data_IF_436120514372
#
_entry.id   IF_436120514372
#
_cell.length_a   1.000
_cell.length_b   1.000
_cell.length_c   1.000
_cell.angle_alpha   90.00
_cell.angle_beta   90.00
_cell.angle_gamma   90.00
#
_symmetry.space_group_name_H-M   'P 1'
#
loop_
_entity.id
_entity.type
_entity.pdbx_description
1 polymer ?
#
# COMPACT_ATOMS: atom_id res chain seq x y z
N UNK A 1 -19.75 -1.54 -6.77
CA UNK A 1 -20.02 -0.80 -5.64
C UNK A 1 -18.92 -0.93 -5.01
N UNK A 2 -18.23 -0.48 -5.05
CA UNK A 2 -16.77 -0.11 -4.12
C UNK A 2 -17.27 0.16 -2.57
N UNK A 3 -17.34 -1.04 -1.43
CA UNK A 3 -18.02 -0.21 -0.05
C UNK A 3 -16.90 0.60 0.65
N UNK A 4 -15.70 0.63 0.36
CA UNK A 4 -14.55 1.38 1.22
C UNK A 4 -13.47 2.11 -0.01
N UNK A 5 -13.10 2.89 -0.10
CA UNK A 5 -12.05 3.59 -1.21
C UNK A 5 -11.25 5.09 -0.18
N UNK A 6 -10.06 4.73 -0.53
CA UNK A 6 -9.19 6.34 -0.49
C UNK A 6 -9.62 7.17 -0.89
N UNK A 7 -10.47 8.18 -1.20
CA UNK A 7 -10.77 9.01 -2.52
C UNK A 7 -9.85 10.27 -2.48
N UNK A 8 -9.02 10.38 -1.95
CA UNK A 8 -7.62 11.79 -2.05
C UNK A 8 -6.98 11.04 -0.85
N UNK A 9 -5.14 11.58 -1.76
CA UNK A 9 -3.94 11.48 -1.34
C UNK A 9 -2.93 12.40 -0.93
N UNK A 10 -2.98 13.46 0.04
CA UNK A 10 -2.44 14.79 0.06
C UNK A 10 -1.18 14.21 1.13
N UNK A 11 -0.13 15.87 0.75
CA UNK A 11 0.57 15.81 1.89
C UNK A 11 1.90 14.80 2.14
N UNK A 12 1.96 13.77 0.78
CA UNK A 12 3.02 12.96 0.64
C UNK A 12 4.27 13.20 1.01
N UNK A 13 4.40 12.84 1.59
CA UNK A 13 6.35 12.66 1.73
C UNK A 13 7.42 11.50 2.55
N UNK A 14 8.42 11.16 1.81
CA UNK A 14 8.98 10.34 2.22
C UNK A 14 10.01 11.20 2.90
N UNK A 15 10.43 10.41 4.13
CA UNK A 15 11.72 11.37 5.29
C UNK A 15 12.29 9.47 5.97
N UNK A 16 13.42 9.86 6.32
CA UNK A 16 13.91 8.66 6.86
C UNK A 16 13.43 7.64 7.45
N UNK A 17 13.12 6.55 5.84
CA UNK A 17 12.75 5.06 5.46
C UNK A 17 11.47 5.20 6.05
N UNK A 18 10.50 6.53 5.89
CA UNK A 18 9.22 6.65 5.88
C UNK A 18 8.25 7.36 5.09
N UNK A 19 7.26 7.33 4.86
CA UNK A 19 5.92 7.51 4.31
C UNK A 19 4.79 8.26 4.86
N UNK A 20 5.02 9.63 4.76
CA UNK A 20 3.80 9.95 5.73
C UNK A 20 2.85 10.77 4.42
N UNK A 21 1.56 10.45 4.96
CA UNK A 21 0.78 11.21 3.88
C UNK A 21 -0.74 11.87 4.72
N UNK A 22 -1.72 12.39 3.90
CA UNK A 22 -2.85 12.56 4.54
C UNK A 22 -3.90 11.75 3.57
N UNK A 23 -4.99 11.21 4.17
CA UNK A 23 -5.77 10.58 2.93
C UNK A 23 -7.76 10.85 3.66
N UNK A 24 -8.49 10.77 2.64
CA UNK A 24 -9.89 11.21 3.14
C UNK A 24 -9.89 9.55 2.42
N UNK A 25 -10.70 8.67 3.16
CA UNK A 25 -10.96 7.65 2.94
C UNK A 25 -12.65 8.09 3.22
N UNK A 26 -13.59 7.18 2.01
CA UNK A 26 -14.79 7.25 2.08
C UNK A 26 -15.52 5.69 1.81
N UNK A 27 -16.52 5.72 2.43
CA UNK A 27 -17.29 4.73 1.97
C UNK A 27 -18.79 4.67 2.32
N UNK A 28 -19.99 4.19 1.41
CA UNK A 28 -21.45 3.61 1.90
C UNK A 28 -21.83 1.95 2.42
N UNK A 29 -22.76 2.10 3.06
CA UNK A 29 -23.26 1.24 3.67
C UNK A 29 -22.15 -0.21 4.08
N UNK A 30 -20.81 0.11 4.62
CA UNK A 30 -20.32 -0.73 5.20
C UNK A 30 -20.91 -1.65 6.29
N UNK A 31 -20.58 -3.14 6.04
CA UNK A 31 -20.64 -3.83 7.01
C UNK A 31 -19.52 -4.72 7.48
N UNK A 32 -19.30 -5.23 8.94
CA UNK A 32 -18.02 -5.50 8.68
C UNK A 32 -18.22 -6.45 9.85
N UNK A 33 -18.21 -8.07 9.18
CA UNK A 33 -18.39 -8.96 10.56
C UNK A 33 -17.13 -9.27 11.72
N UNK A 34 -16.94 -9.18 12.68
CA UNK A 34 -16.09 -10.03 13.51
C UNK A 34 -16.23 -11.21 14.08
N UNK A 35 -15.24 -12.16 14.56
CA UNK A 35 -15.79 -12.86 15.71
C UNK A 35 -15.09 -12.77 17.03
N UNK A 36 -16.18 -12.75 18.07
CA UNK A 36 -15.51 -12.83 19.73
C UNK A 36 -16.09 -14.10 20.03
N UNK A 37 -15.23 -14.51 20.65
CA UNK A 37 -15.42 -15.56 20.71
C UNK A 37 -16.10 -16.83 20.12
N UNK A 38 -17.01 -17.36 20.11
CA UNK A 38 -18.25 -18.48 19.25
C UNK A 38 -19.21 -17.65 18.44
N UNK A 39 -19.17 -16.30 18.80
CA UNK A 39 -20.17 -15.11 18.31
C UNK A 39 -19.78 -14.58 17.25
N UNK A 40 -20.52 -14.24 15.75
CA UNK A 40 -19.94 -13.41 15.16
C UNK A 40 -21.00 -11.87 15.39
N UNK A 41 -20.26 -10.86 15.52
CA UNK A 41 -20.51 -9.71 15.72
C UNK A 41 -20.61 -8.84 14.21
N UNK A 42 -22.03 -8.51 14.12
CA UNK A 42 -22.11 -7.58 12.42
C UNK A 42 -22.00 -6.10 12.63
N UNK A 43 -21.12 -5.07 12.41
CA UNK A 43 -21.32 -4.06 12.46
C UNK A 43 -21.61 -3.34 11.14
N UNK A 44 -22.55 -2.23 11.12
CA UNK A 44 -22.91 -1.48 10.31
C UNK A 44 -22.33 -0.04 10.30
N UNK A 45 -21.05 0.42 9.35
CA UNK A 45 -20.69 1.13 10.24
C UNK A 45 -21.17 2.56 9.09
N UNK A 46 -21.94 2.15 8.32
CA UNK A 46 -23.17 3.50 7.69
C UNK A 46 -22.21 4.32 6.53
N UNK A 47 -21.95 5.27 6.44
CA UNK A 47 -21.50 6.31 5.71
C UNK A 47 -19.97 7.23 6.34
N UNK A 48 -19.08 6.92 5.23
CA UNK A 48 -17.89 6.76 6.36
C UNK A 48 -17.51 8.13 5.34
N UNK A 49 -16.65 8.73 5.79
CA UNK A 49 -15.84 10.33 5.30
C UNK A 49 -15.00 10.70 6.26
N UNK A 50 -13.72 9.60 6.12
CA UNK A 50 -12.66 9.81 7.31
C UNK A 50 -11.38 10.23 7.07
N UNK A 51 -11.24 11.66 7.43
CA UNK A 51 -9.96 12.08 6.91
C UNK A 51 -8.62 11.54 7.75
N UNK A 52 -7.84 10.96 7.44
CA UNK A 52 -6.66 10.26 7.96
C UNK A 52 -5.41 10.74 8.20
N UNK A 53 -4.13 10.60 9.22
CA UNK A 53 -2.90 10.90 8.61
C UNK A 53 -2.46 10.06 8.71
N UNK A 54 -1.59 9.01 7.69
CA UNK A 54 -0.29 7.93 8.48
C UNK A 54 1.23 8.30 7.97
N UNK A 55 1.51 7.38 8.67
CA UNK A 55 3.22 7.43 8.86
C UNK A 55 3.27 5.58 8.35
N UNK A 56 3.64 5.41 7.42
CA UNK A 56 4.38 4.12 6.68
C UNK A 56 5.99 3.57 7.12
N UNK A 57 6.53 3.27 7.90
CA UNK A 57 7.50 2.47 7.84
C UNK A 57 7.48 1.44 6.72
N UNK A 58 9.12 1.46 6.41
CA UNK A 58 9.25 0.41 5.31
C UNK A 58 10.77 -0.21 5.34
N UNK A 59 10.69 -1.34 5.07
CA UNK A 59 12.31 -2.34 4.52
C UNK A 59 11.88 -3.36 4.13
N UNK A 60 12.89 -3.20 2.96
CA UNK A 60 13.18 -4.32 1.93
C UNK A 60 13.80 -5.39 2.54
N UNK A 61 13.04 -6.63 2.55
CA UNK A 61 13.74 -8.13 3.06
C UNK A 61 14.45 -8.42 1.46
N UNK A 62 15.77 -7.95 1.06
CA UNK A 62 16.49 -9.13 0.27
C UNK A 62 16.74 -10.51 0.05
N UNK A 63 16.33 -11.01 1.00
CA UNK A 63 16.40 -12.39 1.00
C UNK A 63 15.12 -12.84 0.64
N UNK A 64 14.14 -12.44 1.16
CA UNK A 64 12.98 -13.00 0.91
C UNK A 64 12.28 -12.21 -0.59
N UNK A 65 13.11 -11.16 -0.74
CA UNK A 65 12.50 -10.10 -1.83
C UNK A 65 10.70 -9.13 -1.91
N UNK A 66 10.99 -9.20 -0.41
CA UNK A 66 9.90 -8.46 0.11
C UNK A 66 9.81 -7.08 0.44
N UNK A 67 8.92 -6.19 0.54
CA UNK A 67 8.09 -4.62 0.84
C UNK A 67 7.79 -5.39 1.96
N UNK A 68 8.07 -4.87 3.40
CA UNK A 68 7.43 -5.28 4.12
C UNK A 68 6.98 -3.62 5.24
N UNK A 69 5.71 -3.38 4.78
CA UNK A 69 4.91 -1.79 5.25
C UNK A 69 4.72 -2.22 6.83
N UNK A 70 4.86 -1.37 7.35
CA UNK A 70 4.34 -0.85 8.82
C UNK A 70 3.81 0.40 8.82
N UNK A 71 2.40 0.31 8.67
CA UNK A 71 1.43 1.85 8.57
C UNK A 71 1.22 1.88 9.93
N UNK A 72 1.04 3.15 10.31
CA UNK A 72 0.65 3.46 11.41
C UNK A 72 -0.24 4.92 11.65
N UNK A 73 -1.41 5.00 12.27
CA UNK A 73 -2.29 5.52 12.14
C UNK A 73 -1.73 7.11 13.04
N UNK A 74 -1.82 8.24 12.96
CA UNK A 74 -1.32 9.16 13.38
C UNK A 74 -2.73 10.13 14.21
N UNK A 75 -3.93 9.52 13.19
CA UNK A 75 -5.16 10.36 13.81
C UNK A 75 -5.53 11.08 13.15
N UNK A 76 -6.67 11.79 13.32
CA UNK A 76 -7.06 13.15 12.10
C UNK A 76 -6.98 14.55 12.94
N UNK A 77 -7.07 15.09 12.25
CA UNK A 77 -7.14 16.57 12.63
C UNK A 77 -8.46 17.41 13.62
N UNK A 78 -9.55 16.55 12.62
CA UNK A 78 -11.22 17.15 13.20
C UNK A 78 -11.98 15.95 14.05
N UNK A 79 -11.47 15.26 14.67
CA UNK A 79 -12.13 13.79 15.27
C UNK A 79 -13.16 14.52 16.26
N UNK A 80 -13.54 15.95 16.39
CA UNK A 80 -14.37 16.06 17.05
C UNK A 80 -16.22 15.61 16.03
N UNK A 81 -15.76 16.08 14.55
CA UNK A 81 -16.63 15.77 14.20
C UNK A 81 -17.35 14.67 13.24
N UNK A 82 -16.85 13.69 13.96
CA UNK A 82 -16.72 12.02 13.37
C UNK A 82 -17.99 11.49 13.76
N UNK A 83 -18.71 10.98 12.58
CA UNK A 83 -19.71 10.15 12.71
C UNK A 83 -19.19 8.63 13.45
N UNK A 84 -20.66 8.35 13.98
CA UNK A 84 -20.31 6.90 14.71
C UNK A 84 -19.60 6.19 13.75
N UNK A 85 -19.82 6.07 12.36
CA UNK A 85 -19.17 5.30 11.27
C UNK A 85 -17.27 5.45 11.05
N UNK A 86 -17.28 6.73 11.43
CA UNK A 86 -16.02 7.38 11.41
C UNK A 86 -15.45 6.89 12.22
N UNK A 87 -15.71 6.87 13.84
CA UNK A 87 -14.83 6.48 15.28
C UNK A 87 -14.83 4.78 14.85
N UNK A 88 -15.59 4.00 14.51
CA UNK A 88 -15.48 2.75 14.22
C UNK A 88 -14.46 2.68 13.42
N UNK A 89 -14.28 2.75 11.79
CA UNK A 89 -13.21 2.83 11.21
C UNK A 89 -12.04 3.56 11.81
N UNK A 90 -12.03 4.32 12.12
CA UNK A 90 -10.70 4.76 12.92
C UNK A 90 -10.42 4.03 14.11
N UNK A 91 -11.17 3.49 14.85
CA UNK A 91 -10.97 1.98 16.29
C UNK A 91 -10.54 0.98 15.44
N UNK A 92 -10.64 0.59 14.01
CA UNK A 92 -10.10 -0.72 13.49
C UNK A 92 -9.02 -0.22 12.95
N UNK A 93 -8.57 0.61 12.01
CA UNK A 93 -7.60 1.35 11.23
C UNK A 93 -6.50 1.24 12.51
N UNK A 94 -6.92 1.92 13.59
CA UNK A 94 -6.26 2.13 14.67
C UNK A 94 -4.86 0.80 15.02
N UNK A 95 -5.94 -0.14 14.97
CA UNK A 95 -5.74 -1.82 15.96
C UNK A 95 -5.12 -2.49 14.49
N UNK A 96 -5.51 -2.15 13.08
CA UNK A 96 -4.40 -2.50 11.86
C UNK A 96 -3.25 -1.93 11.91
N UNK A 97 -3.07 -0.55 12.01
CA UNK A 97 -1.96 0.16 12.46
C UNK A 97 -0.84 -0.19 13.24
N UNK A 98 -0.75 -1.76 13.47
CA UNK A 98 0.73 -1.77 14.65
C UNK A 98 0.64 -3.39 14.00
N UNK A 99 0.55 -3.56 12.66
CA UNK A 99 0.87 -5.12 12.02
C UNK A 99 1.58 -5.06 11.39
N UNK A 100 2.41 -5.76 10.29
CA UNK A 100 3.60 -5.83 9.54
C UNK A 100 2.82 -6.44 8.34
N UNK A 101 2.91 -5.62 7.05
CA UNK A 101 2.18 -6.45 6.04
C UNK A 101 3.14 -6.35 4.75
N UNK A 102 3.20 -7.72 4.53
CA UNK A 102 4.56 -8.76 3.35
C UNK A 102 3.76 -7.93 2.11
N UNK A 103 4.55 -7.58 1.17
CA UNK A 103 4.04 -7.33 -0.13
C UNK A 103 5.76 -7.94 -1.13
N UNK A 104 5.30 -8.97 -1.87
CA UNK A 104 5.64 -9.36 -2.42
C UNK A 104 6.03 -8.78 -3.51
N UNK A 105 7.27 -9.03 -4.15
CA UNK A 105 7.89 -8.13 -5.24
C UNK A 105 8.61 -9.05 -6.25
N UNK A 106 8.31 -10.05 -6.37
CA UNK A 106 9.14 -11.23 -7.20
C UNK A 106 8.46 -11.45 -8.44
N UNK A 107 7.15 -11.05 -8.56
CA UNK A 107 6.63 -10.97 -9.78
C UNK A 107 6.71 -9.43 -10.79
N UNK A 108 8.14 -8.91 -10.97
CA UNK A 108 7.54 -8.18 -11.76
C UNK A 108 8.01 -8.20 -13.16
N UNK A 109 6.54 -8.35 -13.79
CA UNK A 109 6.75 -8.31 -15.02
C UNK A 109 7.72 -7.91 -16.35
N UNK A 110 8.06 -8.83 -17.43
CA UNK A 110 9.24 -8.60 -17.66
C UNK A 110 8.54 -7.66 -19.02
N UNK A 111 9.67 -6.64 -19.33
CA UNK A 111 9.67 -5.45 -20.66
C UNK A 111 9.97 -5.79 -21.32
N UNK A 112 9.22 -6.25 -22.79
CA UNK A 112 9.17 -6.82 -24.19
C UNK A 112 9.24 -5.62 -24.49
N UNK A 113 10.37 -6.11 -25.95
CA UNK A 113 10.34 -4.82 -26.66
C UNK A 113 11.15 -5.07 -27.71
N UNK A 114 10.84 -4.20 -29.15
CA UNK A 114 11.09 -4.74 -30.31
C UNK A 114 12.52 -4.16 -30.37
N UNK A 115 13.31 -4.50 -31.15
CA UNK A 115 14.72 -3.39 -31.87
C UNK A 115 14.73 -4.37 -32.83
N UNK A 116 15.13 -3.68 -34.31
CA UNK A 116 15.02 -4.22 -35.37
C UNK A 116 14.24 -6.04 -35.59
N UNK A 117 14.80 -6.63 -36.26
CA UNK A 117 14.42 -8.08 -36.19
C UNK A 117 14.20 -8.93 -35.40
N UNK A 118 14.60 -8.39 -33.75
CA UNK A 118 14.46 -8.78 -32.54
C UNK A 118 13.63 -8.60 -31.44
N UNK A 119 13.24 -9.41 -30.74
CA UNK A 119 12.78 -9.36 -29.36
C UNK A 119 13.22 -9.24 -28.15
N UNK A 120 13.63 -8.46 -27.51
CA UNK A 120 14.08 -7.91 -26.46
C UNK A 120 12.98 -8.43 -25.21
N UNK A 121 13.81 -9.19 -24.18
CA UNK A 121 12.68 -8.90 -22.79
C UNK A 121 13.81 -8.66 -22.26
N UNK A 122 13.35 -7.82 -21.50
CA UNK A 122 14.27 -7.14 -20.21
C UNK A 122 13.61 -7.98 -18.93
N UNK A 123 14.18 -8.79 -18.07
CA UNK A 123 13.79 -9.39 -17.14
C UNK A 123 14.27 -8.37 -15.63
N UNK A 124 13.98 -8.00 -14.93
CA UNK A 124 14.21 -6.97 -13.85
C UNK A 124 14.28 -7.93 -12.23
N UNK A 125 15.04 -7.69 -11.95
CA UNK A 125 15.04 -8.16 -10.39
C UNK A 125 15.47 -7.23 -9.42
N UNK A 126 14.56 -6.50 -8.11
CA UNK A 126 15.15 -5.77 -7.56
C UNK A 126 16.08 -6.49 -6.22
N UNK A 127 16.79 -5.26 -6.75
CA UNK A 127 18.53 -5.32 -5.71
C UNK A 127 18.13 -5.23 -4.23
N UNK A 128 17.42 -3.62 -4.41
CA UNK A 128 16.95 -3.06 -2.99
C UNK A 128 16.07 -1.99 -3.06
N UNK A 129 15.32 -1.67 -2.10
CA UNK A 129 14.59 -0.58 -2.01
C UNK A 129 14.66 0.28 -0.59
N UNK A 130 15.34 1.65 -0.68
CA UNK A 130 15.03 2.70 0.87
C UNK A 130 14.83 3.99 0.23
N UNK A 131 14.94 4.77 1.26
CA UNK A 131 14.77 5.99 1.23
C UNK A 131 16.26 7.09 1.55
N UNK A 132 16.47 7.57 0.83
CA UNK A 132 17.38 8.62 0.62
C UNK A 132 17.10 9.93 0.27
N UNK A 133 17.27 11.16 1.24
CA UNK A 133 17.51 12.91 0.32
C UNK A 133 15.66 12.97 0.02
N UNK A 134 14.58 12.28 0.62
CA UNK A 134 13.72 12.93 1.08
C UNK A 134 13.01 12.07 -0.47
N UNK A 135 13.35 11.16 -0.96
CA UNK A 135 13.18 10.07 -1.91
C UNK A 135 13.25 8.41 -1.91
N UNK A 136 12.45 7.65 -2.70
CA UNK A 136 12.16 6.34 -2.80
C UNK A 136 13.34 5.95 -3.74
N UNK A 137 14.06 4.98 -3.41
CA UNK A 137 15.17 4.40 -4.44
C UNK A 137 14.85 2.88 -4.71
N UNK A 138 14.64 2.70 -5.70
CA UNK A 138 14.55 1.07 -6.05
C UNK A 138 15.50 0.54 -7.23
N UNK A 139 16.41 -0.31 -6.46
CA UNK A 139 18.02 -0.76 -7.48
C UNK A 139 17.07 -1.75 -8.35
N UNK A 140 17.44 -1.54 -9.43
CA UNK A 140 16.93 -2.77 -10.22
C UNK A 140 18.30 -3.49 -11.20
N UNK A 141 18.71 -4.68 -11.15
CA UNK A 141 19.41 -5.46 -11.82
C UNK A 141 18.75 -6.00 -12.80
N UNK A 142 19.03 -5.31 -14.36
CA UNK A 142 18.32 -6.15 -15.46
C UNK A 142 18.86 -7.22 -15.87
N UNK A 143 18.07 -8.21 -16.85
CA UNK A 143 18.39 -9.64 -17.45
C UNK A 143 18.08 -9.90 -18.80
N UNK A 144 18.62 -9.16 -19.81
CA UNK A 144 18.69 -9.27 -21.17
C UNK A 144 18.36 -10.40 -21.73
N UNK A 145 17.17 -10.93 -22.41
CA UNK A 145 17.24 -12.07 -23.62
C UNK A 145 16.84 -11.21 -24.67
N UNK A 146 17.56 -11.80 -25.66
CA UNK A 146 17.42 -11.64 -27.19
C UNK A 146 17.27 -12.93 -27.74
N UNK A 147 15.98 -12.51 -28.74
CA UNK A 147 15.52 -13.79 -29.63
C UNK A 147 15.04 -13.01 -30.99
N UNK A 148 15.82 -13.72 -31.81
CA UNK A 148 15.91 -13.38 -33.34
C UNK A 148 14.57 -13.77 -33.81
N UNK A 149 13.84 -12.63 -34.56
CA UNK A 149 12.36 -12.78 -35.24
C UNK A 149 12.66 -13.35 -36.69
N UNK A 150 12.63 -14.84 -36.90
CA UNK A 150 13.02 -15.28 -37.99
C UNK A 150 11.10 -14.81 -38.92
N UNK A 151 11.69 -13.86 -40.01
CA UNK A 151 10.34 -13.55 -40.92
C UNK A 151 9.42 -15.44 -41.77
#
# INVERSE_FOLDING_TARGET
MRRLYIQSIDNFKIKEGKILFSCLISGKDIKYATKVGKQTINFVVGEINLPSRWEVSFRYDKSTGKLLLFPYLLGSKDEKDFSQGDVLLNSLLTALGSVEYPFDLNDLNPVETKFYNQLVTLNVAIADIYAADDRLFIELIPAVQIKSVNE
#
